data_IF_730437725389
#
_entry.id   IF_730437725389
#
_cell.length_a   1.000
_cell.length_b   1.000
_cell.length_c   1.000
_cell.angle_alpha   90.00
_cell.angle_beta   90.00
_cell.angle_gamma   90.00
#
_symmetry.space_group_name_H-M   'P 1'
#
loop_
_entity.id
_entity.type
_entity.pdbx_description
1 polymer ?
#
# COMPACT_ATOMS: atom_id res chain seq x y z
N UNK A 1 -2.30 -2.16 -6.14
CA UNK A 1 -3.29 -2.98 -5.97
C UNK A 1 -3.05 -3.63 -7.48
N UNK A 2 -3.60 -5.00 -8.28
CA UNK A 2 -3.89 -5.27 -9.16
C UNK A 2 -4.84 -6.01 -9.26
N UNK A 3 -5.96 -5.24 -10.30
CA UNK A 3 -7.64 -5.52 -10.46
C UNK A 3 -7.70 -7.07 -11.29
N UNK A 4 -6.75 -7.38 -11.29
CA UNK A 4 -6.38 -8.64 -12.18
C UNK A 4 -7.02 -10.31 -11.55
N UNK A 5 -8.18 -10.85 -11.51
CA UNK A 5 -7.93 -12.45 -11.02
C UNK A 5 -7.18 -13.35 -11.48
N UNK A 6 -6.35 -13.31 -10.15
CA UNK A 6 -4.73 -14.22 -10.79
C UNK A 6 -4.86 -14.63 -8.80
N UNK A 7 -4.35 -16.22 -8.64
CA UNK A 7 -4.18 -16.44 -7.41
C UNK A 7 -3.61 -15.83 -6.92
N UNK A 8 -2.66 -14.71 -6.99
CA UNK A 8 -2.45 -13.12 -6.24
C UNK A 8 -3.91 -12.46 -5.65
N UNK A 9 -4.67 -12.68 -5.76
CA UNK A 9 -6.16 -12.22 -5.24
C UNK A 9 -6.62 -12.74 -3.88
N UNK A 10 -5.86 -13.89 -3.00
CA UNK A 10 -6.48 -14.69 -2.12
C UNK A 10 -5.62 -14.15 -1.20
N UNK A 11 -6.37 -14.32 0.04
CA UNK A 11 -5.33 -13.25 1.65
C UNK A 11 -5.21 -12.20 1.41
N UNK A 12 -3.94 -11.47 1.46
CA UNK A 12 -3.51 -10.56 1.85
C UNK A 12 -4.56 -9.93 0.64
N UNK A 13 -4.82 -9.62 -0.54
CA UNK A 13 -5.74 -8.99 -0.97
C UNK A 13 -7.07 -8.75 -0.65
N UNK A 14 -7.72 -9.63 0.06
CA UNK A 14 -8.63 -9.48 0.50
C UNK A 14 -8.78 -8.70 1.92
N UNK A 15 -7.73 -9.05 2.68
CA UNK A 15 -7.32 -8.13 3.99
C UNK A 15 -7.25 -6.83 3.46
N UNK A 16 -6.41 -6.47 2.50
CA UNK A 16 -6.00 -4.85 1.82
C UNK A 16 -7.51 -4.16 1.83
N UNK A 17 -8.23 -5.06 0.63
CA UNK A 17 -9.71 -4.53 0.52
C UNK A 17 -10.35 -4.26 1.53
N UNK A 18 -10.53 -5.10 2.44
CA UNK A 18 -11.49 -4.73 3.99
C UNK A 18 -10.79 -3.61 4.55
N UNK A 19 -9.45 -3.79 4.83
CA UNK A 19 -8.43 -2.48 5.53
C UNK A 19 -9.09 -1.03 4.86
N UNK A 20 -8.80 -0.98 3.51
CA UNK A 20 -9.30 0.05 2.89
C UNK A 20 -10.59 0.57 3.22
N UNK A 21 -11.30 -0.55 3.14
CA UNK A 21 -13.20 -0.06 3.39
C UNK A 21 -13.82 0.11 4.16
N UNK A 22 -13.00 -0.28 5.72
CA UNK A 22 -13.34 0.24 6.92
C UNK A 22 -12.87 1.01 7.64
N UNK A 23 -11.31 1.28 7.29
CA UNK A 23 -10.64 2.10 8.20
C UNK A 23 -11.37 2.95 8.50
N UNK A 24 -11.26 3.90 7.28
CA UNK A 24 -11.64 5.19 7.53
C UNK A 24 -13.36 5.72 8.33
N UNK A 25 -14.22 4.63 8.43
CA UNK A 25 -15.43 4.70 9.57
C UNK A 25 -14.85 4.32 11.05
N UNK A 26 -14.23 3.31 10.96
CA UNK A 26 -13.52 2.64 12.66
C UNK A 26 -12.38 3.78 13.30
N UNK A 27 -12.08 5.10 12.66
CA UNK A 27 -11.30 6.15 13.46
C UNK A 27 -11.22 7.26 12.09
N UNK A 28 -12.47 7.93 12.35
CA UNK A 28 -12.44 9.56 11.22
C UNK A 28 -11.36 10.60 12.04
N UNK A 29 -10.73 10.00 13.04
CA UNK A 29 -9.61 11.02 13.28
C UNK A 29 -8.32 11.35 12.26
N UNK A 30 -8.39 10.36 11.50
CA UNK A 30 -7.27 10.29 10.81
C UNK A 30 -7.79 10.46 9.28
N UNK A 31 -6.85 11.10 8.92
CA UNK A 31 -7.08 11.39 7.15
C UNK A 31 -6.25 9.92 6.69
N UNK A 32 -6.46 9.34 5.87
CA UNK A 32 -6.37 8.25 4.48
C UNK A 32 -6.24 8.34 3.02
N UNK A 33 -4.98 8.19 3.24
CA UNK A 33 -4.90 7.93 1.70
C UNK A 33 -4.05 6.98 0.92
N UNK A 34 -4.74 6.30 -0.08
CA UNK A 34 -4.24 5.17 -0.91
C UNK A 34 -2.86 4.99 -1.84
N UNK A 35 -2.01 4.68 -2.26
CA UNK A 35 -1.35 4.73 -3.32
C UNK A 35 -1.82 3.41 -4.38
N UNK A 36 -1.82 3.93 -5.60
CA UNK A 36 -2.03 3.33 -6.32
C UNK A 36 -1.41 3.17 -7.51
N UNK A 37 -1.30 2.01 -8.13
CA UNK A 37 -0.63 1.49 -9.52
C UNK A 37 -1.49 1.67 -10.87
N UNK A 38 -2.38 1.40 -10.28
CA UNK A 38 -3.94 1.10 -11.40
C UNK A 38 -5.28 1.70 -11.32
N UNK A 39 -5.96 2.64 -12.27
CA UNK A 39 -6.90 2.66 -12.08
C UNK A 39 -7.97 2.04 -11.42
N UNK A 40 -8.43 0.67 -11.45
CA UNK A 40 -9.47 0.14 -11.77
C UNK A 40 -10.55 0.17 -10.08
N UNK A 41 -9.37 0.80 -9.04
CA UNK A 41 -9.97 1.07 -7.52
C UNK A 41 -11.03 1.87 -7.67
N UNK A 42 -12.31 2.45 -7.67
CA UNK A 42 -13.02 3.15 -7.66
C UNK A 42 -13.08 4.20 -6.54
N UNK A 43 -12.38 4.02 -5.22
CA UNK A 43 -12.94 4.69 -4.41
C UNK A 43 -13.36 3.78 -3.06
N UNK A 44 -13.65 4.77 -1.90
CA UNK A 44 -14.19 4.23 -0.77
C UNK A 44 -14.41 6.16 -0.18
N UNK A 45 -15.99 6.15 0.49
CA UNK A 45 -15.95 7.71 1.44
C UNK A 45 -14.64 7.44 2.24
N UNK A 46 -14.21 8.46 2.39
CA UNK A 46 -13.42 8.87 3.93
C UNK A 46 -12.19 8.58 2.92
N UNK A 47 -11.53 8.68 1.94
CA UNK A 47 -10.48 8.01 1.47
C UNK A 47 -9.62 8.82 0.20
N UNK A 48 -8.76 9.17 0.49
CA UNK A 48 -7.57 9.96 -0.88
C UNK A 48 -7.23 8.91 -1.80
N UNK A 49 -7.65 9.08 -2.93
CA UNK A 49 -6.72 8.44 -4.19
C UNK A 49 -5.27 9.03 -4.64
N UNK A 50 -4.10 8.77 -4.41
CA UNK A 50 -2.80 8.90 -5.61
C UNK A 50 -2.49 7.77 -5.51
N UNK A 51 -2.42 8.54 -7.46
CA UNK A 51 -2.02 7.48 -8.64
C UNK A 51 -0.73 7.63 -8.88
N UNK A 52 -0.03 6.74 -9.32
CA UNK A 52 1.72 6.64 -9.73
C UNK A 52 1.16 6.59 -11.27
N UNK A 53 2.16 7.44 -12.19
CA UNK A 53 2.02 7.31 -13.58
C UNK A 53 2.71 6.04 -13.85
N UNK A 54 4.07 5.72 -13.03
CA UNK A 54 4.56 4.56 -13.00
C UNK A 54 4.20 3.20 -13.37
N UNK A 55 4.57 2.46 -14.69
CA UNK A 55 3.94 1.31 -15.00
C UNK A 55 4.66 -0.26 -13.82
N UNK A 56 3.93 0.23 -12.40
CA UNK A 56 4.24 -0.73 -11.40
C UNK A 56 3.93 -2.05 -11.58
N UNK A 57 3.02 -2.24 -12.24
CA UNK A 57 2.86 -3.89 -13.11
C UNK A 57 4.33 -4.49 -13.31
N UNK A 58 5.63 -4.11 -13.76
CA UNK A 58 6.50 -4.45 -13.92
C UNK A 58 7.61 -4.54 -12.30
N UNK A 59 8.08 -5.49 -12.33
CA UNK A 59 8.85 -5.72 -10.81
C UNK A 59 9.78 -4.82 -10.27
N UNK A 60 10.96 -4.50 -11.43
CA UNK A 60 11.90 -3.58 -11.32
C UNK A 60 11.48 -1.99 -11.13
N UNK A 61 10.40 -1.81 -12.03
CA UNK A 61 9.78 -0.31 -11.51
C UNK A 61 8.71 -0.05 -10.45
N UNK A 62 8.16 -1.57 -10.18
CA UNK A 62 7.73 -1.02 -8.38
C UNK A 62 8.79 -0.84 -7.68
N UNK A 63 9.75 -1.82 -7.80
CA UNK A 63 10.99 -1.58 -6.81
C UNK A 63 11.25 -0.15 -6.39
N UNK A 64 12.08 0.66 -7.80
CA UNK A 64 12.57 1.84 -7.87
C UNK A 64 11.07 2.82 -7.14
N UNK A 65 10.09 2.76 -7.41
CA UNK A 65 8.77 3.71 -7.06
C UNK A 65 8.77 3.12 -5.63
N UNK A 66 8.63 2.47 -5.02
CA UNK A 66 8.68 1.69 -3.50
C UNK A 66 10.01 2.47 -2.83
N UNK A 67 11.16 2.75 -3.63
CA UNK A 67 12.44 2.78 -2.99
C UNK A 67 12.87 4.29 -3.00
N UNK A 68 12.62 4.76 -4.14
CA UNK A 68 12.58 6.11 -4.41
C UNK A 68 12.12 6.87 -4.40
N UNK A 69 10.70 6.72 -5.32
CA UNK A 69 9.81 7.60 -5.34
C UNK A 69 8.72 7.81 -4.12
N UNK A 70 8.72 6.84 -4.07
CA UNK A 70 7.79 6.88 -2.56
C UNK A 70 7.72 7.64 -1.54
N UNK A 71 9.09 7.71 -1.10
CA UNK A 71 9.53 8.29 0.20
C UNK A 71 9.36 9.84 -0.17
N UNK A 72 9.75 10.53 -1.64
CA UNK A 72 9.29 11.82 -1.76
C UNK A 72 7.81 12.10 -1.93
N UNK A 73 7.21 11.12 -2.37
CA UNK A 73 5.51 11.62 -2.82
C UNK A 73 4.89 11.29 -1.06
N UNK A 74 5.31 10.51 -0.52
CA UNK A 74 4.68 10.76 0.77
C UNK A 74 5.28 12.27 2.01
N UNK A 75 6.25 12.57 1.81
CA UNK A 75 6.49 13.97 2.27
C UNK A 75 6.11 14.81 1.38
N UNK A 76 5.95 14.73 -0.08
CA UNK A 76 5.25 16.00 -0.55
C UNK A 76 3.35 16.30 -0.28
N UNK A 77 3.05 15.15 0.32
CA UNK A 77 1.55 15.20 0.53
C UNK A 77 1.94 14.80 1.84
N UNK A 78 2.25 15.21 2.53
CA UNK A 78 2.66 15.49 4.28
C UNK A 78 1.80 14.45 4.93
N UNK A 79 2.03 12.85 4.17
CA UNK A 79 1.75 11.66 5.13
C UNK A 79 2.64 11.51 6.36
N UNK A 80 1.68 11.48 7.27
CA UNK A 80 2.68 11.43 8.83
C UNK A 80 3.17 9.78 8.95
N UNK A 81 2.28 9.14 8.24
CA UNK A 81 2.15 7.60 8.54
C UNK A 81 2.09 6.66 7.73
N UNK A 82 3.10 5.77 7.11
CA UNK A 82 2.73 5.16 5.90
C UNK A 82 2.50 3.54 6.56
N UNK A 83 1.55 2.93 5.76
CA UNK A 83 1.05 1.93 6.07
C UNK A 83 1.71 0.78 4.89
N UNK A 84 2.28 -0.42 5.38
CA UNK A 84 2.76 -1.21 4.09
C UNK A 84 1.76 -2.75 4.40
N UNK A 85 0.94 -2.74 3.94
CA UNK A 85 0.10 -4.28 3.85
C UNK A 85 1.21 -5.61 3.72
N UNK A 86 2.07 -5.61 2.96
CA UNK A 86 2.65 -6.61 1.70
C UNK A 86 4.21 -6.11 2.21
N UNK A 87 4.82 -6.75 3.16
CA UNK A 87 6.13 -7.00 3.88
C UNK A 87 7.34 -6.52 3.62
N UNK A 88 7.04 -4.85 2.86
CA UNK A 88 8.47 -4.25 2.40
C UNK A 88 8.31 -2.60 2.88
N UNK A 89 8.84 -1.80 3.48
CA UNK A 89 8.57 -0.86 3.80
C UNK A 89 9.82 0.09 3.13
N UNK A 90 9.84 1.45 2.90
CA UNK A 90 10.91 2.26 2.21
C UNK A 90 11.96 2.06 2.60
N UNK A 91 13.45 1.95 2.27
CA UNK A 91 14.83 1.85 2.76
C UNK A 91 15.15 3.45 3.34
N UNK A 92 14.77 4.04 2.60
CA UNK A 92 14.71 5.76 2.64
C UNK A 92 13.76 6.45 2.76
N UNK A 93 13.41 7.70 3.43
CA UNK A 93 12.01 8.08 3.70
C UNK A 93 11.99 8.87 4.79
N UNK A 94 12.69 8.68 6.57
CA UNK A 94 12.32 9.15 7.50
C UNK A 94 11.32 9.46 7.92
N UNK A 95 10.14 9.15 6.99
CA UNK A 95 8.64 8.69 8.31
C UNK A 95 8.37 7.26 8.59
N UNK A 96 7.81 7.78 9.87
CA UNK A 96 7.32 6.43 10.26
C UNK A 96 6.62 5.78 9.39
N UNK A 97 6.81 4.03 9.55
CA UNK A 97 6.10 3.21 8.81
C UNK A 97 5.62 1.71 9.98
N UNK A 98 4.52 1.49 9.28
CA UNK A 98 3.95 0.36 9.75
C UNK A 98 4.26 -1.29 8.52
N UNK A 99 4.35 -1.89 9.03
CA UNK A 99 4.67 -3.29 7.90
C UNK A 99 3.13 -3.96 8.74
N UNK A 100 2.57 -4.78 8.05
CA UNK A 100 1.82 -5.84 8.13
C UNK A 100 2.43 -7.55 7.91
N UNK A 101 2.69 -8.03 8.84
CA UNK A 101 3.20 -9.55 8.43
C UNK A 101 2.10 -10.21 8.68
N UNK A 102 1.58 -10.82 7.26
CA UNK A 102 0.59 -11.93 7.79
C UNK A 102 0.90 -13.23 8.33
N UNK A 103 2.21 -13.95 7.65
CA UNK A 103 2.71 -15.20 8.43
C UNK A 103 4.18 -15.19 8.51
N UNK A 104 4.54 -15.88 9.72
CA UNK A 104 5.63 -16.79 9.62
C UNK A 104 6.75 -17.36 9.02
N UNK A 105 6.11 -18.25 8.09
CA UNK A 105 6.26 -19.23 7.72
C UNK A 105 7.86 -19.41 7.11
N UNK A 106 8.07 -18.44 6.20
CA UNK A 106 9.86 -18.03 5.66
C UNK A 106 10.51 -18.21 7.31
N UNK A 107 10.02 -17.48 8.01
CA UNK A 107 10.84 -17.91 9.78
C UNK A 107 10.70 -19.58 10.08
N UNK A 108 10.20 -20.61 10.21
CA UNK A 108 9.84 -21.42 10.66
C UNK A 108 10.24 -22.62 9.53
N UNK A 109 9.95 -22.30 8.59
CA UNK A 109 10.66 -23.26 7.29
C UNK A 109 11.28 -22.67 5.99
N UNK A 110 12.87 -22.33 7.22
CA UNK A 110 13.77 -21.69 5.43
C UNK A 110 13.73 -22.50 4.61
#
# INVERSE_FOLDING_TARGET
MSVAASYRSAGINWYIQNLIRHLPGADPGFRYTVFLGERGYAGTTGLALSFTRLPTNRPAVRFLWEQAVQPWVVRREAIDLLHSPALVGPMLGGRPFVVTVHDLSYHHYP
#
